data_IF_913525488954
#
_entry.id   IF_913525488954
#
_cell.length_a   1.000
_cell.length_b   1.000
_cell.length_c   1.000
_cell.angle_alpha   90.00
_cell.angle_beta   90.00
_cell.angle_gamma   90.00
#
_symmetry.space_group_name_H-M   'P 1'
#
loop_
_entity.id
_entity.type
_entity.pdbx_description
1 polymer ?
#
# COMPACT_ATOMS: atom_id res chain seq x y z
N UNK A 1 -3.35 15.90 -9.65
CA UNK A 1 -2.21 16.06 -9.33
C UNK A 1 -1.56 14.45 -9.24
N UNK A 2 -0.41 14.19 -9.40
CA UNK A 2 0.69 12.74 -9.24
C UNK A 2 1.35 13.17 -8.19
N UNK A 3 1.87 12.23 -7.94
CA UNK A 3 3.15 11.92 -6.85
C UNK A 3 1.98 11.14 -5.33
N UNK A 4 3.40 11.28 -4.51
CA UNK A 4 2.54 11.12 -2.94
C UNK A 4 3.34 12.29 -2.01
N UNK A 5 3.18 13.62 -2.45
CA UNK A 5 3.95 14.14 -1.65
C UNK A 5 3.03 15.06 -0.35
N UNK A 6 1.69 14.61 -0.55
CA UNK A 6 0.83 15.36 0.75
C UNK A 6 1.25 14.43 1.96
N UNK A 7 1.54 12.96 1.86
CA UNK A 7 1.45 12.39 2.92
C UNK A 7 3.06 12.04 2.87
N UNK A 8 4.00 11.77 2.02
CA UNK A 8 5.47 10.97 2.01
C UNK A 8 4.95 9.75 1.48
N UNK A 9 5.66 9.06 1.31
CA UNK A 9 5.98 7.81 0.85
C UNK A 9 7.35 7.29 1.86
N UNK A 10 7.04 6.42 2.51
CA UNK A 10 8.46 5.40 3.40
C UNK A 10 8.64 4.64 2.71
N UNK A 11 10.17 3.78 3.05
CA UNK A 11 10.36 2.38 2.41
C UNK A 11 10.33 1.05 3.51
N UNK A 12 10.19 2.12 4.85
CA UNK A 12 9.92 1.08 6.35
C UNK A 12 8.83 -0.04 6.11
N UNK A 13 9.46 -0.90 6.59
CA UNK A 13 8.89 -2.26 6.53
C UNK A 13 8.18 -2.74 8.26
N UNK A 14 6.47 -2.56 8.43
CA UNK A 14 6.08 -3.00 9.52
C UNK A 14 6.33 -4.26 10.34
N UNK A 15 7.53 -4.72 10.03
CA UNK A 15 7.27 -6.04 10.47
C UNK A 15 7.96 -6.47 11.85
N UNK A 16 8.76 -5.61 12.63
CA UNK A 16 9.37 -5.81 14.13
C UNK A 16 8.14 -5.29 15.16
N UNK A 17 8.40 -6.33 15.94
CA UNK A 17 7.28 -6.41 17.10
C UNK A 17 7.22 -4.68 17.20
N UNK A 18 8.07 -4.10 17.42
CA UNK A 18 7.91 -3.11 17.95
C UNK A 18 7.35 -1.70 17.08
N UNK A 19 6.97 -2.06 15.92
CA UNK A 19 6.26 -0.90 15.01
C UNK A 19 5.26 -1.87 15.13
N UNK A 20 5.13 -2.47 15.28
CA UNK A 20 3.02 -3.03 15.36
C UNK A 20 2.85 -2.76 16.46
N UNK A 21 3.65 -3.12 17.57
CA UNK A 21 2.68 -2.45 18.63
C UNK A 21 2.60 -1.44 19.38
N UNK A 22 3.66 -0.46 17.90
CA UNK A 22 3.35 1.26 17.93
C UNK A 22 1.94 1.03 17.16
N UNK A 23 1.82 0.57 16.23
CA UNK A 23 0.68 1.33 15.30
C UNK A 23 -0.53 0.59 15.77
N UNK A 24 -0.20 -0.44 16.66
CA UNK A 24 -1.66 -0.74 18.06
C UNK A 24 -1.88 0.54 18.69
N UNK A 25 -1.22 1.00 19.46
CA UNK A 25 -0.79 2.25 20.50
C UNK A 25 -1.52 3.23 19.55
N UNK A 26 -1.02 3.57 18.62
CA UNK A 26 -1.50 4.91 17.55
C UNK A 26 -3.53 4.69 17.51
N UNK A 27 -3.63 3.48 16.93
CA UNK A 27 -4.64 3.59 16.56
C UNK A 27 -6.08 3.11 17.48
N UNK A 28 -5.29 3.17 18.49
CA UNK A 28 -6.03 2.94 20.05
C UNK A 28 -6.39 4.43 20.40
N UNK A 29 -5.58 5.33 20.40
CA UNK A 29 -5.06 6.69 20.86
C UNK A 29 -5.99 7.63 20.43
N UNK A 30 -6.07 7.41 18.29
CA UNK A 30 -6.73 8.17 17.95
C UNK A 30 -8.19 7.42 17.71
N UNK A 31 -8.81 6.11 18.29
CA UNK A 31 -9.73 5.84 18.38
C UNK A 31 -10.33 5.42 16.44
N UNK A 32 -9.12 4.79 15.91
CA UNK A 32 -9.21 4.91 14.80
C UNK A 32 -10.37 3.68 13.71
N UNK A 33 -11.52 3.79 13.48
CA UNK A 33 -12.10 2.73 12.89
C UNK A 33 -11.73 1.95 11.72
N UNK A 34 -10.49 2.78 10.87
CA UNK A 34 -9.69 1.97 9.48
C UNK A 34 -8.46 2.59 9.79
N UNK A 35 -7.61 1.60 8.87
CA UNK A 35 -6.16 2.02 8.72
C UNK A 35 -6.02 1.19 6.86
N UNK A 36 -5.27 2.43 6.40
CA UNK A 36 -5.22 2.26 5.00
C UNK A 36 -4.10 1.93 4.25
N UNK A 37 -3.51 0.79 3.84
CA UNK A 37 -2.37 0.86 3.28
C UNK A 37 -2.25 1.10 1.82
N UNK A 38 -1.51 1.63 1.11
CA UNK A 38 -1.40 2.14 -0.18
C UNK A 38 -0.22 1.70 -0.48
N UNK A 39 -0.11 0.67 -1.28
CA UNK A 39 1.47 0.39 -1.90
C UNK A 39 1.80 -1.03 -2.58
N UNK A 40 2.35 -1.68 -2.32
CA UNK A 40 3.17 -2.26 -3.80
C UNK A 40 3.24 -4.30 -2.83
N UNK A 41 3.60 -5.20 -3.22
CA UNK A 41 3.11 -6.51 -2.58
C UNK A 41 3.80 -6.16 -1.20
N UNK A 42 4.72 -5.69 -0.75
CA UNK A 42 5.24 -5.90 0.72
C UNK A 42 4.47 -5.43 1.92
N UNK A 43 4.23 -3.88 1.11
CA UNK A 43 2.57 -3.08 1.81
C UNK A 43 1.19 -4.17 1.90
N UNK A 44 1.16 -4.76 1.12
CA UNK A 44 -0.21 -5.38 0.96
C UNK A 44 0.09 -6.87 2.40
N UNK A 45 1.54 -7.53 2.21
CA UNK A 45 1.81 -8.16 2.88
C UNK A 45 1.79 -8.14 4.41
N UNK A 46 2.32 -6.72 4.70
CA UNK A 46 2.41 -6.12 6.37
C UNK A 46 1.12 -5.37 6.21
N UNK A 47 0.15 -5.15 5.78
CA UNK A 47 -1.24 -5.04 5.88
C UNK A 47 -2.26 -6.44 6.31
N UNK A 48 -1.77 -7.37 5.86
CA UNK A 48 -2.12 -8.81 6.22
C UNK A 48 -2.09 -9.03 7.24
N UNK A 49 -0.47 -9.32 7.68
CA UNK A 49 -0.07 -9.41 9.13
C UNK A 49 -0.81 -8.18 10.00
N UNK A 50 -0.92 -7.15 9.75
CA UNK A 50 -1.29 -5.83 10.76
C UNK A 50 -2.67 -6.52 11.15
N UNK A 51 -3.47 -7.22 9.88
CA UNK A 51 -5.10 -7.65 10.58
C UNK A 51 -4.89 -8.99 11.26
N UNK A 52 -4.25 -9.74 11.07
CA UNK A 52 -4.24 -10.68 11.93
C UNK A 52 -3.68 -10.54 13.99
N UNK A 53 -2.75 -9.51 13.70
CA UNK A 53 -2.42 -8.84 15.29
C UNK A 53 -3.53 -8.50 15.60
N UNK A 54 -4.22 -7.47 14.56
CA UNK A 54 -5.47 -6.49 15.03
C UNK A 54 -6.69 -7.39 15.59
N UNK A 55 -6.55 -8.55 14.82
CA UNK A 55 -8.04 -9.56 15.08
C UNK A 55 -7.43 -10.21 16.40
N UNK A 56 -6.49 -10.62 16.49
CA UNK A 56 -5.71 -11.26 18.19
C UNK A 56 -5.66 -10.31 19.15
N UNK A 57 -5.95 -9.38 19.04
CA UNK A 57 -5.95 -8.31 20.19
C UNK A 57 -7.56 -7.94 20.25
N UNK A 58 -8.25 -8.01 19.70
CA UNK A 58 -9.53 -7.87 19.56
C UNK A 58 -9.68 -6.05 19.10
N UNK A 59 -8.71 -5.41 18.22
CA UNK A 59 -9.04 -4.07 18.39
C UNK A 59 -10.31 -3.44 16.98
N UNK A 60 -10.42 -2.89 17.42
CA UNK A 60 -11.60 -2.37 16.89
C UNK A 60 -11.50 -2.15 15.12
N UNK A 61 -10.31 -1.48 14.76
CA UNK A 61 -9.97 -0.97 13.00
C UNK A 61 -9.69 -1.73 12.57
N UNK A 62 -10.24 -1.65 11.30
CA UNK A 62 -9.83 -2.47 10.16
C UNK A 62 -8.29 -2.32 9.38
N UNK A 63 -7.65 -3.15 9.22
CA UNK A 63 -7.34 -2.86 8.25
C UNK A 63 -7.26 -3.01 6.56
N UNK A 64 -6.74 -2.51 5.62
CA UNK A 64 -7.61 -2.27 4.38
C UNK A 64 -6.16 -2.08 2.95
N UNK A 65 -5.61 -2.99 2.60
CA UNK A 65 -4.43 -3.34 1.95
C UNK A 65 -5.09 -2.44 0.17
N UNK A 66 -4.30 -1.28 -0.37
CA UNK A 66 -4.88 -0.94 -1.78
C UNK A 66 -3.65 -0.80 -2.89
N UNK A 67 -3.80 -1.82 -3.81
CA UNK A 67 -2.66 -2.22 -4.67
C UNK A 67 -2.63 -1.19 -5.65
N UNK A 68 -1.39 -0.63 -5.10
CA UNK A 68 -0.36 0.45 -6.03
C UNK A 68 1.33 -0.05 -6.25
N UNK A 69 1.27 0.34 -7.58
CA UNK A 69 2.46 -0.10 -8.04
C UNK A 69 2.42 0.42 -9.55
N UNK A 70 3.57 0.95 -10.05
CA UNK A 70 3.51 1.02 -11.42
C UNK A 70 4.18 0.04 -12.69
N UNK A 71 4.59 -1.22 -11.70
CA UNK A 71 5.60 -2.32 -12.34
C UNK A 71 3.70 -3.20 -13.18
N UNK A 72 2.92 -3.26 -12.01
CA UNK A 72 1.74 -4.40 -12.98
C UNK A 72 1.60 -5.74 -12.49
N UNK A 73 2.80 -5.57 -10.89
CA UNK A 73 3.18 -6.95 -10.85
C UNK A 73 2.30 -7.54 -9.71
N UNK A 74 0.91 -6.92 -9.66
CA UNK A 74 0.31 -7.21 -8.22
C UNK A 74 -1.14 -7.47 -9.38
N UNK A 75 -1.33 -9.36 -9.21
CA UNK A 75 -2.15 -9.39 -10.28
C UNK A 75 -3.40 -10.78 -9.33
N UNK A 76 -4.23 -10.90 -9.34
CA UNK A 76 -5.05 -12.10 -8.80
C UNK A 76 -6.42 -12.22 -10.09
N UNK A 77 -7.02 -13.18 -9.14
CA UNK A 77 -8.24 -13.61 -9.71
C UNK A 77 -9.39 -12.40 -10.09
N UNK A 78 -8.67 -11.56 -8.61
CA UNK A 78 -10.21 -10.53 -8.53
C UNK A 78 -9.14 -9.34 -8.66
N UNK A 79 -7.88 -8.86 -8.71
CA UNK A 79 -7.19 -7.62 -9.14
C UNK A 79 -7.02 -8.06 -10.45
N UNK A 80 -7.68 -6.81 -11.60
CA UNK A 80 -6.80 -6.61 -12.36
C UNK A 80 -5.53 -5.88 -12.99
N UNK A 81 -5.53 -4.93 -12.56
CA UNK A 81 -4.48 -3.89 -12.77
C UNK A 81 -4.35 -2.92 -11.48
N UNK A 82 -3.17 -2.54 -11.23
CA UNK A 82 -2.93 -1.79 -10.15
C UNK A 82 -2.50 -0.32 -10.71
N UNK A 83 -2.57 0.69 -9.06
CA UNK A 83 -3.13 1.77 -9.43
C UNK A 83 -1.71 2.48 -9.85
N UNK A 84 -1.32 2.97 -10.79
CA UNK A 84 -0.50 3.57 -11.32
C UNK A 84 0.36 3.45 -12.67
N UNK A 85 -0.21 1.79 -12.98
CA UNK A 85 0.38 1.02 -13.93
C UNK A 85 0.01 1.57 -15.25
N UNK A 86 -1.33 2.42 -16.05
CA UNK A 86 -1.61 2.44 -17.04
C UNK A 86 -1.26 4.19 -17.62
N UNK A 87 -0.82 4.68 -16.34
CA UNK A 87 -0.03 5.58 -16.60
C UNK A 87 0.99 6.09 -16.89
N UNK A 88 2.30 4.98 -16.01
CA UNK A 88 2.86 4.90 -16.23
C UNK A 88 3.42 4.26 -17.96
N UNK A 89 2.69 3.27 -18.06
CA UNK A 89 3.05 2.62 -19.42
C UNK A 89 2.31 3.57 -20.77
N UNK A 90 1.68 3.84 -20.21
CA UNK A 90 1.42 5.40 -21.74
C UNK A 90 2.61 6.44 -21.81
N UNK A 91 2.91 7.06 -20.64
CA UNK A 91 4.51 7.46 -20.61
C UNK A 91 5.72 7.06 -21.67
N UNK A 92 5.86 5.51 -20.91
CA UNK A 92 6.86 4.60 -21.23
C UNK A 92 6.52 4.98 -22.87
N UNK A 93 5.32 4.45 -23.19
CA UNK A 93 4.95 4.29 -24.67
C UNK A 93 5.73 5.07 -25.80
N UNK A 94 4.92 6.92 -25.25
CA UNK A 94 5.41 8.02 -25.75
C UNK A 94 6.94 7.72 -25.58
N UNK A 95 7.41 8.12 -24.58
CA UNK A 95 8.93 8.09 -24.80
C UNK A 95 9.85 7.47 -25.47
N UNK A 96 9.21 6.19 -25.65
CA UNK A 96 10.09 5.22 -26.60
C UNK A 96 9.86 5.52 -27.78
N UNK A 97 8.42 6.04 -28.55
CA UNK A 97 7.91 6.22 -29.48
C UNK A 97 8.23 7.10 -30.06
N UNK A 98 9.03 8.48 -29.73
CA UNK A 98 9.89 9.50 -29.93
C UNK A 98 11.25 9.15 -29.90
N UNK A 99 11.71 8.14 -29.09
CA UNK A 99 13.07 8.24 -29.60
C UNK A 99 13.43 7.24 -30.62
N UNK A 100 12.17 6.21 -31.66
CA UNK A 100 11.79 5.41 -32.54
C UNK A 100 11.99 6.71 -33.56
N UNK A 101 11.61 7.56 -33.71
CA UNK A 101 11.30 8.19 -35.05
C UNK A 101 12.25 9.52 -35.42
#
# INVERSE_FOLDING_TARGET
QGGCEYLGRSVDQIRTKEHQEAAIDICTKFSLNGLVLVGASHTLSDAAHLTDLFLEKNIQTRVIGVPSTIFGNISGKYIESTVGFDTASKLYSQLIGNIMT
#
